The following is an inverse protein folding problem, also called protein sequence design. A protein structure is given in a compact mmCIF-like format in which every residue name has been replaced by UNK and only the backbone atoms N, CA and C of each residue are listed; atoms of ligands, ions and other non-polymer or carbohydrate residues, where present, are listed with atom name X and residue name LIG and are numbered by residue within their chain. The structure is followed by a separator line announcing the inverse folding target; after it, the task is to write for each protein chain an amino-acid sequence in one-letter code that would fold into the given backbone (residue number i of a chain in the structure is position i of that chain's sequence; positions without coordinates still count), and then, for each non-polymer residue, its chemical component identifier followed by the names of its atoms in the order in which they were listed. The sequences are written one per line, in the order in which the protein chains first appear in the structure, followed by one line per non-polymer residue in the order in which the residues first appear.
data_IF_676183683527
#
_entry.id   IF_676183683527
#
_cell.length_a   1.000
_cell.length_b   1.000
_cell.length_c   1.000
_cell.angle_alpha   90.00
_cell.angle_beta   90.00
_cell.angle_gamma   90.00
#
_symmetry.space_group_name_H-M   'P 1'
#
loop_
_entity.id
_entity.type
_entity.pdbx_description
1 polymer ?
#
# COMPACT_ATOMS: atom_id res chain seq x y z
N UNK A 1 10.07 27.84 -39.60
CA UNK A 1 8.85 26.43 -39.14
C UNK A 1 8.39 26.54 -38.00
N UNK A 2 7.19 26.30 -37.92
CA UNK A 2 6.42 26.25 -36.45
C UNK A 2 6.68 25.07 -35.90
N UNK A 3 7.22 24.97 -35.25
CA UNK A 3 7.14 23.88 -33.78
C UNK A 3 5.78 23.65 -33.95
N UNK A 4 4.99 22.04 -33.94
CA UNK A 4 3.83 21.94 -33.57
C UNK A 4 4.58 21.19 -32.37
N UNK A 5 3.66 21.84 -31.00
CA UNK A 5 3.61 21.58 -29.73
C UNK A 5 3.12 19.82 -29.92
N UNK A 6 3.89 18.82 -29.63
CA UNK A 6 3.22 17.64 -29.67
C UNK A 6 2.12 17.87 -28.60
N UNK A 7 1.14 16.96 -28.72
CA UNK A 7 -0.12 17.39 -28.17
C UNK A 7 -0.16 16.17 -26.86
N UNK A 8 -0.28 16.69 -25.57
CA UNK A 8 0.06 15.76 -24.77
C UNK A 8 -0.74 14.57 -24.49
N UNK A 9 -0.21 13.47 -23.69
CA UNK A 9 -0.74 11.96 -24.07
C UNK A 9 -2.27 12.65 -23.08
N UNK A 10 -3.51 11.80 -22.90
CA UNK A 10 -4.49 11.83 -22.19
C UNK A 10 -4.32 11.01 -20.99
N UNK A 11 -4.42 11.23 -19.52
CA UNK A 11 -4.74 10.82 -18.49
C UNK A 11 -4.91 8.86 -18.76
N UNK A 12 -6.22 8.90 -19.36
CA UNK A 12 -6.93 7.36 -19.54
C UNK A 12 -5.76 6.66 -20.87
N UNK A 13 -4.86 7.23 -21.75
CA UNK A 13 -4.12 6.47 -22.10
C UNK A 13 -2.37 6.06 -21.39
N UNK A 14 -2.55 6.92 -20.34
CA UNK A 14 -1.10 6.75 -19.54
C UNK A 14 -1.66 5.73 -18.15
N UNK A 15 -2.67 5.76 -18.36
CA UNK A 15 -3.46 4.30 -17.24
C UNK A 15 -3.42 2.96 -17.87
N UNK A 16 -3.58 2.84 -19.35
CA UNK A 16 -3.76 2.09 -20.19
C UNK A 16 -2.36 1.74 -20.24
N UNK A 17 -1.30 2.36 -20.68
CA UNK A 17 0.16 1.78 -20.92
C UNK A 17 0.67 1.59 -19.41
N UNK A 18 -0.23 1.76 -18.49
CA UNK A 18 0.49 1.25 -16.86
C UNK A 18 -0.09 -0.15 -16.45
N UNK A 19 -0.97 -0.51 -16.96
CA UNK A 19 -1.83 -1.88 -17.11
C UNK A 19 -1.68 -2.78 -17.90
N UNK A 20 -1.05 -1.99 -18.98
CA UNK A 20 -0.52 -3.21 -20.26
C UNK A 20 1.31 -3.14 -19.38
N UNK A 21 2.07 -2.44 -18.95
CA UNK A 21 3.39 -2.87 -18.33
C UNK A 21 3.24 -3.31 -16.97
N UNK A 22 2.45 -3.56 -16.37
CA UNK A 22 1.63 -4.37 -14.99
C UNK A 22 1.41 -5.76 -15.71
N UNK A 23 0.83 -5.95 -17.11
CA UNK A 23 0.39 -7.51 -17.51
C UNK A 23 1.91 -7.67 -17.61
N UNK A 24 2.76 -7.31 -18.31
CA UNK A 24 3.72 -7.89 -18.92
C UNK A 24 5.21 -8.46 -17.45
N UNK A 25 4.78 -7.88 -16.39
CA UNK A 25 5.39 -7.58 -14.87
C UNK A 25 4.96 -8.62 -14.28
N UNK A 26 3.61 -9.42 -14.40
CA UNK A 26 2.97 -9.93 -13.61
C UNK A 26 4.12 -11.56 -13.19
N UNK A 27 4.87 -11.86 -14.20
CA UNK A 27 5.93 -12.90 -13.61
C UNK A 27 7.08 -12.25 -12.98
N UNK A 28 7.34 -11.04 -13.09
CA UNK A 28 8.30 -10.97 -11.89
C UNK A 28 7.76 -10.16 -10.23
N UNK A 29 6.26 -9.92 -10.37
CA UNK A 29 5.79 -9.51 -9.12
C UNK A 29 4.36 -10.29 -9.07
N UNK A 30 4.59 -10.83 -8.65
CA UNK A 30 3.22 -11.88 -8.79
C UNK A 30 1.79 -10.91 -8.04
N UNK A 31 1.79 -10.19 -7.29
CA UNK A 31 0.52 -9.65 -6.64
C UNK A 31 0.17 -8.55 -7.26
N UNK A 32 1.27 -7.37 -8.78
CA UNK A 32 0.69 -7.02 -9.32
C UNK A 32 -0.65 -7.66 -10.31
N UNK A 33 -1.26 -8.84 -10.02
CA UNK A 33 -2.08 -9.25 -10.30
C UNK A 33 -3.82 -8.87 -10.02
N UNK A 34 -2.97 -8.17 -8.54
CA UNK A 34 -4.46 -7.77 -8.12
C UNK A 34 -4.69 -6.42 -8.09
N UNK A 35 -3.58 -5.46 -9.24
CA UNK A 35 -3.54 -4.05 -9.24
C UNK A 35 -4.92 -3.75 -10.19
N UNK A 36 -5.73 -2.98 -9.63
CA UNK A 36 -7.20 -2.55 -10.32
C UNK A 36 -7.48 -0.75 -10.14
N UNK A 37 -8.12 -0.87 -11.42
CA UNK A 37 -8.82 0.67 -11.52
C UNK A 37 -10.17 0.59 -11.04
N UNK A 38 -10.14 1.79 -10.31
CA UNK A 38 -11.53 2.15 -9.47
C UNK A 38 -12.02 3.53 -10.25
N UNK A 39 -13.36 2.93 -11.28
CA UNK A 39 -13.50 4.00 -12.55
C UNK A 39 -14.35 4.67 -11.69
N UNK A 40 -14.36 5.20 -10.48
CA UNK A 40 -15.32 6.38 -9.63
C UNK A 40 -15.57 7.83 -10.53
N UNK A 41 -14.47 8.33 -11.14
CA UNK A 41 -14.64 9.45 -12.11
C UNK A 41 -14.93 9.00 -13.59
N UNK A 42 -15.04 10.07 -14.42
CA UNK A 42 -15.21 10.11 -15.73
C UNK A 42 -16.72 10.78 -16.18
N UNK A 43 -17.16 11.44 -17.43
CA UNK A 43 -18.44 11.65 -17.85
C UNK A 43 -19.21 10.37 -18.38
N UNK A 44 -20.67 10.85 -17.69
CA UNK A 44 -21.88 9.73 -17.40
C UNK A 44 -22.57 10.19 -17.90
N UNK A 45 -23.83 9.52 -18.27
CA UNK A 45 -25.01 10.31 -18.25
C UNK A 45 -25.62 10.19 -17.17
N UNK A 46 -26.84 11.30 -16.84
CA UNK A 46 -27.23 12.03 -15.21
C UNK A 46 -27.92 10.29 -14.40
N UNK A 47 -28.66 9.35 -15.25
CA UNK A 47 -29.14 8.91 -14.68
C UNK A 47 -28.28 7.57 -14.44
N UNK A 48 -27.40 7.01 -14.77
CA UNK A 48 -26.08 6.67 -14.31
C UNK A 48 -25.46 7.06 -13.36
N UNK A 49 -24.77 8.30 -13.56
CA UNK A 49 -24.33 8.89 -12.33
C UNK A 49 -25.03 8.91 -10.97
N UNK A 50 -26.20 9.24 -11.12
CA UNK A 50 -27.66 9.12 -9.59
C UNK A 50 -27.41 7.75 -9.09
N UNK A 51 -27.77 6.62 -10.28
CA UNK A 51 -27.48 5.26 -9.37
C UNK A 51 -26.48 5.25 -9.07
N UNK A 52 -25.01 5.50 -9.73
CA UNK A 52 -23.76 5.08 -9.04
C UNK A 52 -23.66 5.77 -7.68
N UNK A 53 -23.49 6.90 -7.67
CA UNK A 53 -24.05 7.60 -6.30
C UNK A 53 -24.96 6.95 -5.06
N UNK A 54 -26.30 5.96 -5.70
CA UNK A 54 -26.75 5.37 -4.55
C UNK A 54 -26.32 4.08 -4.43
N UNK A 55 -25.38 3.32 -5.40
CA UNK A 55 -24.83 2.44 -5.33
C UNK A 55 -23.23 2.43 -4.50
N UNK A 56 -22.60 3.66 -3.81
CA UNK A 56 -21.96 4.24 -2.82
C UNK A 56 -20.54 4.76 -3.78
N UNK A 57 -20.11 4.98 -5.03
CA UNK A 57 -19.66 5.65 -5.54
C UNK A 57 -19.12 6.89 -5.08
N UNK A 58 -18.38 6.86 -4.89
CA UNK A 58 -17.52 8.00 -4.18
C UNK A 58 -16.63 8.88 -4.84
N UNK A 59 -16.69 10.60 -5.46
CA UNK A 59 -15.73 11.06 -6.02
C UNK A 59 -14.75 11.45 -4.98
N UNK A 60 -13.63 11.07 -6.12
CA UNK A 60 -12.14 11.37 -5.70
C UNK A 60 -11.26 10.21 -5.36
N UNK A 61 -11.55 9.39 -5.28
CA UNK A 61 -11.29 8.32 -4.71
C UNK A 61 -10.10 7.82 -5.77
N UNK A 62 -8.41 7.77 -5.18
CA UNK A 62 -7.69 7.37 -6.13
C UNK A 62 -7.89 6.54 -7.23
N UNK A 63 -7.43 6.77 -8.41
CA UNK A 63 -7.94 5.70 -9.79
C UNK A 63 -7.30 4.57 -9.62
N UNK A 64 -6.26 4.00 -8.98
CA UNK A 64 -5.81 2.85 -8.76
C UNK A 64 -5.66 2.24 -7.66
N UNK A 65 -5.91 1.21 -7.13
CA UNK A 65 -5.60 0.34 -6.43
C UNK A 65 -4.96 -0.94 -6.51
N UNK A 66 -3.74 -0.83 -5.44
CA UNK A 66 -3.14 -2.77 -5.13
C UNK A 66 -3.32 -2.93 -4.09
N UNK A 67 -4.07 -3.91 -3.63
CA UNK A 67 -4.45 -4.18 -2.53
C UNK A 67 -3.11 -5.71 -2.01
N UNK A 68 -2.03 -5.10 -2.25
CA UNK A 68 -1.07 -5.77 -1.62
C UNK A 68 -0.44 -5.40 -0.68
N UNK A 69 -0.26 -6.07 1.00
CA UNK A 69 0.17 -5.24 1.98
C UNK A 69 1.77 -5.28 2.16
N UNK A 70 2.74 -4.17 2.05
CA UNK A 70 4.30 -4.04 2.29
C UNK A 70 4.30 -2.86 2.52
N UNK A 71 5.87 -3.16 2.93
CA UNK A 71 6.08 -1.85 4.02
C UNK A 71 5.92 -1.31 5.09
N UNK A 72 5.22 -2.05 5.85
CA UNK A 72 4.02 -1.59 6.82
C UNK A 72 2.51 -0.57 5.94
N UNK A 73 2.49 -0.92 4.97
CA UNK A 73 1.49 -0.37 4.55
C UNK A 73 0.33 -1.23 4.10
N UNK A 74 -1.31 -1.11 4.42
CA UNK A 74 -2.25 -2.00 4.10
C UNK A 74 -1.78 -2.17 2.79
N UNK A 75 -1.86 -1.43 1.77
CA UNK A 75 -1.86 -1.73 0.42
C UNK A 75 -1.24 -0.19 -0.25
N UNK A 76 -1.23 -0.34 -2.09
CA UNK A 76 -0.83 1.26 -2.62
C UNK A 76 -2.59 1.80 -3.49
N UNK A 77 -1.86 2.88 -3.40
CA UNK A 77 -3.22 3.54 -3.75
C UNK A 77 -2.37 4.58 -4.52
N UNK A 78 -2.92 5.04 -6.23
CA UNK A 78 -2.01 5.81 -6.96
C UNK A 78 -3.35 6.37 -7.58
N UNK A 79 -3.18 7.65 -7.62
CA UNK A 79 -3.43 9.14 -8.22
C UNK A 79 -3.16 9.18 -9.63
N UNK A 80 -3.49 9.13 -10.78
CA UNK A 80 -3.13 9.53 -11.97
C UNK A 80 -2.84 10.88 -12.74
N UNK A 81 -1.99 11.63 -12.95
CA UNK A 81 -1.60 12.69 -13.36
C UNK A 81 -1.37 13.03 -14.66
N UNK A 82 -1.28 14.04 -15.93
CA UNK A 82 -0.81 14.30 -16.76
C UNK A 82 0.32 15.72 -16.29
N UNK A 83 0.87 16.03 -17.17
CA UNK A 83 2.14 17.54 -16.44
C UNK A 83 0.67 18.57 -16.75
N UNK A 84 0.50 19.66 -15.34
CA UNK A 84 -0.04 20.25 -15.45
C UNK A 84 -1.46 20.50 -15.12
N UNK A 85 -1.93 18.62 -14.70
CA UNK A 85 -3.10 18.88 -13.75
C UNK A 85 -2.46 18.85 -12.81
N UNK A 86 -3.93 18.55 -11.89
CA UNK A 86 -3.17 18.63 -10.21
C UNK A 86 -4.50 17.92 -9.59
N UNK A 87 -4.25 16.95 -8.46
CA UNK A 87 -5.44 16.64 -7.89
C UNK A 87 -6.90 17.71 -7.42
N UNK A 88 -7.73 17.20 -7.27
CA UNK A 88 -9.04 18.36 -7.18
C UNK A 88 -8.86 17.99 -5.82
N UNK A 89 -9.60 19.15 -4.79
CA UNK A 89 -10.00 18.79 -3.60
C UNK A 89 -10.45 17.72 -2.73
N UNK A 90 -11.36 17.01 -3.34
CA UNK A 90 -11.80 15.59 -2.97
C UNK A 90 -11.25 14.64 -2.80
N UNK A 91 -9.90 14.23 -4.12
CA UNK A 91 -8.69 13.88 -4.28
C UNK A 91 -7.73 13.76 -3.26
N UNK A 92 -7.58 15.21 -2.79
CA UNK A 92 -6.76 15.46 -1.73
C UNK A 92 -7.15 14.90 -0.52
N UNK A 93 -8.27 14.91 -0.18
CA UNK A 93 -8.89 14.46 0.64
C UNK A 93 -9.13 12.95 0.79
N UNK A 94 -9.19 12.60 -0.17
CA UNK A 94 -9.45 11.02 0.12
C UNK A 94 -7.73 10.37 0.02
N UNK A 95 -6.98 11.04 -0.88
CA UNK A 95 -5.40 10.74 -0.52
C UNK A 95 -4.89 11.06 1.34
N UNK A 96 -5.24 12.44 1.75
CA UNK A 96 -5.32 12.14 3.03
C UNK A 96 -5.84 11.57 4.07
N UNK A 97 -6.50 11.17 3.67
CA UNK A 97 -7.79 9.80 4.29
C UNK A 97 -7.23 8.60 4.55
N UNK A 98 -6.58 8.11 3.44
CA UNK A 98 -6.24 6.82 2.90
C UNK A 98 -4.74 6.61 3.93
N UNK A 99 -3.67 8.14 3.83
CA UNK A 99 -2.85 8.16 4.36
C UNK A 99 -2.56 7.79 5.95
N UNK A 100 -3.76 8.37 6.86
CA UNK A 100 -3.98 8.51 8.24
C UNK A 100 -4.42 7.31 8.53
N UNK A 101 -4.95 5.97 7.67
CA UNK A 101 -5.31 4.51 7.75
C UNK A 101 -4.37 3.73 7.38
N UNK A 102 -2.79 4.09 7.11
CA UNK A 102 -1.96 3.21 6.51
C UNK A 102 -1.49 2.72 5.33
N UNK A 103 -2.64 3.37 4.62
CA UNK A 103 -1.92 2.88 3.22
C UNK A 103 -1.20 4.08 2.31
N UNK A 104 -0.11 3.14 1.59
CA UNK A 104 0.56 4.04 0.71
C UNK A 104 -0.42 4.69 -0.44
N UNK A 105 0.65 6.24 -0.58
CA UNK A 105 -0.68 6.99 -1.63
C UNK A 105 0.75 7.50 -2.31
N UNK A 106 0.33 7.81 -3.80
CA UNK A 106 1.29 8.22 -4.19
C UNK A 106 -0.09 9.27 -5.62
N UNK A 107 0.54 10.10 -5.97
CA UNK A 107 -0.17 11.24 -7.37
C UNK A 107 1.04 10.51 -8.49
N UNK A 108 0.78 10.48 -9.44
CA UNK A 108 1.91 10.18 -10.61
C UNK A 108 1.28 10.72 -11.55
N UNK A 109 2.71 10.95 -12.09
CA UNK A 109 2.56 12.31 -13.39
C UNK A 109 2.67 11.23 -14.75
N UNK A 110 2.36 10.06 -15.22
CA UNK A 110 2.23 9.59 -16.16
C UNK A 110 2.33 7.96 -15.86
N UNK A 111 2.64 7.18 -16.56
CA UNK A 111 2.71 5.85 -16.18
C UNK A 111 4.21 5.61 -15.90
N UNK A 112 4.97 5.90 -16.51
CA UNK A 112 6.74 5.25 -16.32
C UNK A 112 6.98 5.96 -14.83
N UNK A 113 6.76 7.01 -14.20
CA UNK A 113 6.89 7.42 -12.68
C UNK A 113 5.92 6.28 -12.20
N UNK A 114 4.77 5.90 -12.28
CA UNK A 114 3.56 5.16 -11.43
C UNK A 114 4.09 3.57 -12.02
N UNK A 115 4.72 3.20 -12.68
CA UNK A 115 5.48 1.77 -12.91
C UNK A 115 6.85 1.62 -12.17
N UNK A 116 7.40 2.55 -11.64
CA UNK A 116 8.36 2.88 -10.63
C UNK A 116 7.62 2.45 -9.63
N UNK A 117 7.41 3.05 -8.94
CA UNK A 117 6.62 3.22 -7.96
C UNK A 117 6.06 2.02 -6.94
N UNK A 118 5.04 1.43 -8.26
CA UNK A 118 5.26 0.10 -8.57
C UNK A 118 5.81 -1.07 -7.81
N UNK A 119 7.01 -0.77 -9.03
CA UNK A 119 8.26 -1.94 -8.23
C UNK A 119 9.03 -1.29 -7.04
N UNK A 120 9.27 -0.16 -6.88
CA UNK A 120 9.78 0.01 -5.28
C UNK A 120 8.66 -0.65 -4.25
N UNK A 121 7.28 -0.01 -4.21
CA UNK A 121 6.79 -0.98 -3.54
C UNK A 121 6.64 -2.34 -3.54
N UNK A 122 6.33 -2.88 -4.19
CA UNK A 122 6.24 -4.60 -4.37
C UNK A 122 7.45 -4.89 -4.09
N UNK A 123 8.98 -4.46 -4.09
CA UNK A 123 10.43 -4.88 -3.39
C UNK A 123 9.97 -3.99 -1.85
N UNK A 124 9.44 -3.81 -1.27
CA UNK A 124 9.15 -3.66 0.17
C UNK A 124 9.13 -5.08 0.36
N UNK A 125 9.49 -5.01 1.65
CA UNK A 125 9.20 -6.61 2.70
C UNK A 125 7.57 -6.57 2.80
N UNK A 126 6.91 -8.20 3.25
CA UNK A 126 5.23 -8.05 2.93
C UNK A 126 5.46 -7.19 4.78
N UNK A 127 4.55 -6.79 4.61
CA UNK A 127 3.76 -6.27 6.30
C UNK A 127 3.57 -6.89 7.00
N UNK A 128 4.13 -7.28 7.86
CA UNK A 128 3.95 -8.14 9.07
C UNK A 128 2.64 -8.36 9.46
N UNK A 129 2.02 -9.11 10.03
CA UNK A 129 0.49 -9.07 11.25
C UNK A 129 0.86 -9.82 12.11
N UNK A 130 -0.53 -9.37 13.68
CA UNK A 130 -0.10 -9.79 14.48
C UNK A 130 -0.01 -11.14 14.53
N UNK A 131 -0.97 -11.68 13.79
CA UNK A 131 -1.10 -13.53 13.67
C UNK A 131 -0.25 -14.51 13.84
N UNK A 132 1.19 -13.56 12.54
CA UNK A 132 1.99 -14.45 12.73
C UNK A 132 3.13 -14.11 14.09
N UNK A 133 3.19 -13.07 14.33
CA UNK A 133 4.13 -12.80 15.36
C UNK A 133 3.40 -13.66 17.06
N UNK A 134 2.12 -13.64 16.89
CA UNK A 134 1.59 -14.15 17.95
C UNK A 134 1.39 -15.89 18.01
N UNK A 135 1.48 -16.55 16.89
CA UNK A 135 1.69 -18.06 16.39
C UNK A 135 3.21 -18.35 16.43
N UNK A 136 4.44 -17.21 16.66
CA UNK A 136 5.65 -17.90 16.80
C UNK A 136 5.41 -17.55 18.62
N UNK A 137 4.89 -16.49 19.25
CA UNK A 137 5.02 -16.43 20.27
C UNK A 137 4.48 -17.35 21.24
N UNK A 138 3.15 -18.20 20.55
CA UNK A 138 2.54 -19.23 21.05
C UNK A 138 3.56 -20.51 21.15
N UNK A 139 4.17 -20.73 20.15
CA UNK A 139 4.83 -21.97 20.12
C UNK A 139 5.86 -21.78 20.86
N UNK A 140 6.79 -20.75 20.95
CA UNK A 140 7.93 -20.64 21.92
C UNK A 140 7.09 -20.56 23.23
N UNK A 141 6.09 -20.19 23.68
CA UNK A 141 5.21 -20.75 25.01
C UNK A 141 4.97 -22.39 25.17
N UNK A 142 4.48 -22.42 24.11
CA UNK A 142 4.06 -24.31 24.02
C UNK A 142 5.08 -24.87 24.72
N UNK A 143 5.89 -24.96 23.85
CA UNK A 143 7.58 -25.52 23.98
C UNK A 143 7.47 -25.49 25.70
N UNK A 144 7.62 -24.46 26.35
CA UNK A 144 8.01 -24.42 27.93
C UNK A 144 6.97 -24.92 28.70
N UNK A 145 5.67 -25.23 28.09
CA UNK A 145 4.34 -26.06 29.14
C UNK A 145 4.84 -27.51 28.89
N UNK A 146 5.14 -27.92 28.31
CA UNK A 146 5.65 -29.47 27.86
C UNK A 146 6.57 -29.85 28.60
N UNK A 147 7.15 -29.04 28.61
CA UNK A 147 8.69 -29.82 29.25
C UNK A 147 9.08 -29.84 30.77
N UNK A 148 9.25 -30.86 31.48
CA UNK A 148 8.89 -30.89 32.56
C UNK A 148 11.00 -30.67 33.51
N UNK A 149 11.31 -30.11 32.33
CA UNK A 149 12.65 -29.77 32.98
C UNK A 149 12.48 -28.31 33.70
N UNK A 150 13.44 -28.67 34.89
CA UNK A 150 12.90 -27.07 35.79
C UNK A 150 13.88 -25.94 34.42
N UNK A 151 12.89 -24.64 34.69
CA UNK A 151 13.49 -23.89 33.75
C UNK A 151 15.20 -23.42 33.78
N UNK A 152 15.84 -23.62 34.86
CA UNK A 152 16.89 -22.73 35.29
C UNK A 152 18.20 -24.18 34.35
N UNK A 153 17.79 -25.37 34.25
CA UNK A 153 18.59 -26.16 33.03
C UNK A 153 18.23 -26.12 31.97
N UNK A 154 17.03 -25.31 31.12
CA UNK A 154 16.75 -25.59 29.84
C UNK A 154 17.45 -24.33 29.05
N UNK A 155 17.98 -25.52 27.83
CA UNK A 155 19.06 -24.60 27.05
C UNK A 155 18.56 -23.55 26.88
N UNK A 156 17.32 -23.35 26.34
CA UNK A 156 16.08 -22.35 26.13
C UNK A 156 16.37 -21.02 27.02
N UNK A 157 16.40 -21.35 28.39
CA UNK A 157 16.52 -20.76 29.74
C UNK A 157 17.37 -19.15 29.91
N UNK A 158 18.81 -18.78 28.92
CA UNK A 158 19.27 -18.03 28.95
C UNK A 158 18.74 -17.01 27.63
N UNK A 159 18.44 -17.55 26.20
CA UNK A 159 17.15 -16.68 25.74
C UNK A 159 15.86 -16.65 25.75
N UNK A 160 15.21 -17.13 27.04
CA UNK A 160 14.20 -17.11 28.19
C UNK A 160 14.04 -15.66 28.95
N UNK A 161 15.01 -15.94 29.44
CA UNK A 161 15.25 -14.81 30.59
C UNK A 161 15.56 -13.02 29.74
N UNK A 162 16.78 -13.23 28.42
CA UNK A 162 17.03 -12.26 27.60
C UNK A 162 15.40 -11.91 26.66
N UNK A 163 14.97 -12.53 26.34
CA UNK A 163 13.63 -12.54 25.52
C UNK A 163 12.34 -13.28 26.47
N UNK A 164 12.20 -12.89 27.91
CA UNK A 164 10.76 -12.31 28.41
C UNK A 164 10.17 -11.37 27.74
N UNK A 165 9.49 -11.62 26.29
CA UNK A 165 9.18 -10.81 25.21
C UNK A 165 8.41 -9.77 26.09
N UNK A 166 8.66 -8.52 26.21
CA UNK A 166 7.85 -8.02 26.77
C UNK A 166 6.92 -7.27 25.91
N UNK A 167 6.07 -7.97 25.88
CA UNK A 167 4.60 -7.25 25.03
C UNK A 167 4.52 -5.93 25.32
N UNK A 168 4.68 -5.44 26.22
CA UNK A 168 5.15 -4.21 26.04
C UNK A 168 6.53 -3.72 25.45
N UNK A 169 7.32 -4.01 24.92
CA UNK A 169 8.22 -3.81 24.04
C UNK A 169 8.34 -3.95 22.51
N UNK A 170 6.99 -5.22 22.46
CA UNK A 170 6.95 -5.56 20.92
C UNK A 170 5.84 -4.25 20.90
N UNK A 171 4.52 -4.13 21.90
CA UNK A 171 3.50 -2.90 21.71
C UNK A 171 4.53 -1.65 21.23
N UNK A 172 5.33 -1.41 22.42
CA UNK A 172 6.00 -0.33 21.96
C UNK A 172 6.87 0.00 20.69
N UNK A 173 6.53 -1.23 19.85
CA UNK A 173 7.59 -1.15 18.52
C UNK A 173 6.79 -1.07 17.71
N UNK A 174 5.70 -1.68 17.95
CA UNK A 174 4.81 -1.81 16.97
C UNK A 174 3.49 -0.29 17.07
N UNK A 175 3.82 0.30 18.10
CA UNK A 175 3.19 1.70 18.31
C UNK A 175 4.67 2.49 17.73
N UNK A 176 6.11 2.81 18.10
CA UNK A 176 7.13 3.41 17.49
C UNK A 176 7.21 3.20 15.92
N UNK A 177 6.96 2.37 15.26
CA UNK A 177 6.68 2.07 14.19
C UNK A 177 5.77 2.88 13.63
N UNK A 178 4.71 3.38 13.73
CA UNK A 178 3.82 4.47 13.26
C UNK A 178 4.50 5.82 12.92
N UNK A 179 5.57 6.00 14.22
CA UNK A 179 5.91 7.24 14.17
C UNK A 179 7.01 7.98 13.01
N UNK A 180 7.38 7.13 12.69
CA UNK A 180 9.29 6.71 11.77
C UNK A 180 9.22 6.51 10.20
N UNK A 181 7.84 6.53 9.98
CA UNK A 181 7.27 6.14 8.10
C UNK A 181 6.70 6.97 7.22
N UNK A 182 6.30 8.30 8.27
CA UNK A 182 5.49 9.60 7.05
C UNK A 182 6.61 9.92 6.41
N UNK A 183 6.45 9.27 5.10
CA UNK A 183 7.55 9.46 3.95
C UNK A 183 7.63 11.24 3.77
N UNK A 184 8.99 11.49 3.39
CA UNK A 184 9.27 12.87 2.99
C UNK A 184 8.59 12.86 1.51
N UNK A 185 8.11 14.33 1.23
CA UNK A 185 8.05 14.14 -0.24
C UNK A 185 8.55 14.21 -1.34
N UNK A 186 8.36 13.05 -1.82
CA UNK A 186 9.52 13.31 -3.13
C UNK A 186 8.77 13.96 -4.12
N UNK A 187 8.88 15.21 -4.13
CA UNK A 187 8.79 16.15 -5.85
C UNK A 187 10.18 15.50 -6.49
N UNK A 188 9.47 15.17 -7.43
CA UNK A 188 10.46 15.59 -8.78
C UNK A 188 9.37 16.06 -10.01
#
# INVERSE_FOLDING_TARGET
MQSQKAKATPESVEQINLFRWAGYMAGRYPDIKFMFHVPNGGKRDATTAARLKMEGVKAGVPDIELPSARGGYFGLFIEMKIKGNKPTENQKEWLSALQARGYYVAVCYGWEPASKLVEEYLSLKPTETFKEHYSLALSALTVCASDSTPCEECPLYKPCKQDQVNITEIFNKAINFESGRFGENVES
#
